data_IF_038429521897
#
_entry.id   IF_038429521897
#
_cell.length_a   1.000
_cell.length_b   1.000
_cell.length_c   1.000
_cell.angle_alpha   90.00
_cell.angle_beta   90.00
_cell.angle_gamma   90.00
#
_symmetry.space_group_name_H-M   'P 1'
#
loop_
_entity.id
_entity.type
_entity.pdbx_description
1 polymer ?
#
# COMPACT_ATOMS: atom_id res chain seq x y z
N UNK A 1 3.91 12.16 -2.35
CA UNK A 1 3.00 11.55 -2.01
C UNK A 1 2.68 11.94 -0.76
N UNK A 2 2.08 12.32 -0.49
CA UNK A 2 1.16 12.69 1.14
C UNK A 2 0.49 11.67 1.79
N UNK A 3 0.75 11.75 3.17
CA UNK A 3 -0.18 10.74 3.59
C UNK A 3 -0.65 11.73 5.20
N UNK A 4 -2.15 11.64 5.55
CA UNK A 4 -3.08 12.13 6.58
C UNK A 4 -3.46 11.38 7.28
N UNK A 5 -3.11 11.62 8.62
CA UNK A 5 -3.86 11.15 9.64
C UNK A 5 -4.66 11.66 10.38
N UNK A 6 -5.23 11.36 11.24
CA UNK A 6 -6.27 11.42 12.00
C UNK A 6 -5.95 11.34 13.78
N UNK A 7 -4.91 10.86 14.25
CA UNK A 7 -4.97 10.42 15.83
C UNK A 7 -3.91 11.68 16.16
N UNK A 8 -4.19 13.04 15.49
CA UNK A 8 -3.45 14.15 16.00
C UNK A 8 -4.55 15.47 16.32
N UNK A 9 -3.99 16.22 16.75
CA UNK A 9 -4.81 17.47 16.50
C UNK A 9 -4.35 18.75 14.91
N UNK A 10 -3.56 17.77 14.43
CA UNK A 10 -3.09 19.13 13.48
C UNK A 10 -3.54 18.37 11.79
N UNK A 11 -4.61 17.31 11.96
CA UNK A 11 -5.28 16.74 10.32
C UNK A 11 -5.42 17.73 9.74
N UNK A 12 -6.14 18.31 10.54
CA UNK A 12 -6.73 20.04 9.91
C UNK A 12 -6.00 20.59 8.88
N UNK A 13 -4.64 20.67 9.66
CA UNK A 13 -3.60 21.67 9.18
C UNK A 13 -3.05 20.85 7.75
N UNK A 14 -2.91 19.66 8.11
CA UNK A 14 -2.13 18.76 7.51
C UNK A 14 -3.36 18.91 5.84
N UNK A 15 -4.53 18.48 6.04
CA UNK A 15 -5.18 18.95 4.99
C UNK A 15 -5.17 20.11 3.86
N UNK A 16 -5.26 21.17 4.72
CA UNK A 16 -5.31 22.61 3.80
C UNK A 16 -3.68 22.87 3.55
N UNK A 17 -2.89 22.13 4.18
CA UNK A 17 -1.80 22.09 3.51
C UNK A 17 -1.56 21.27 2.02
N UNK A 18 -2.19 20.14 1.74
CA UNK A 18 -2.31 19.70 0.86
C UNK A 18 -3.38 20.21 -0.28
N UNK A 19 -3.93 21.23 0.31
CA UNK A 19 -5.05 21.95 -0.81
C UNK A 19 -3.93 23.35 -1.22
N UNK A 20 -3.27 23.68 -0.63
CA UNK A 20 -2.23 25.16 -0.83
C UNK A 20 -1.53 24.71 -1.61
N UNK A 21 -0.90 23.07 -1.38
CA UNK A 21 0.37 22.44 -2.37
C UNK A 21 -0.62 22.64 -3.75
N UNK A 22 -1.73 21.61 -3.85
CA UNK A 22 -3.07 21.66 -5.28
C UNK A 22 -2.68 23.06 -5.52
N UNK A 23 -2.60 24.10 -5.26
CA UNK A 23 -3.02 25.36 -6.24
C UNK A 23 -1.55 26.08 -6.80
N UNK A 24 -0.56 25.79 -5.57
CA UNK A 24 0.73 25.49 -5.99
C UNK A 24 1.01 25.24 -7.11
N UNK A 25 1.09 23.71 -7.03
CA UNK A 25 1.22 22.87 -8.27
C UNK A 25 0.78 22.88 -9.84
N UNK A 26 -0.77 23.82 -9.13
CA UNK A 26 -1.30 24.25 -10.83
C UNK A 26 -0.32 25.26 -11.36
N UNK A 27 0.14 25.79 -10.78
CA UNK A 27 1.44 27.30 -11.12
C UNK A 27 1.92 26.92 -11.73
N UNK A 28 3.05 25.51 -11.39
CA UNK A 28 4.36 25.10 -11.71
C UNK A 28 4.24 24.16 -12.44
N UNK A 29 4.74 23.00 -12.84
CA UNK A 29 4.84 21.65 -13.76
C UNK A 29 3.89 21.24 -13.74
N UNK A 30 3.26 20.91 -13.08
CA UNK A 30 1.43 20.51 -12.56
C UNK A 30 2.50 18.62 -12.54
N UNK A 31 3.21 18.98 -11.24
CA UNK A 31 3.60 17.29 -10.80
C UNK A 31 2.87 16.63 -10.17
N UNK A 32 2.42 15.03 -11.01
CA UNK A 32 1.24 14.15 -10.07
C UNK A 32 1.64 14.16 -8.92
N UNK A 33 0.77 14.28 -8.19
CA UNK A 33 0.57 13.54 -6.57
C UNK A 33 -0.56 13.37 -6.27
N UNK A 34 -0.58 12.44 -5.39
CA UNK A 34 -1.63 11.20 -4.71
C UNK A 34 -1.64 12.15 -2.40
N UNK A 35 -3.05 11.73 -2.45
CA UNK A 35 -3.16 11.37 -0.77
C UNK A 35 -3.24 10.38 -0.56
N UNK A 36 -2.84 9.60 0.51
CA UNK A 36 -3.37 8.27 1.57
C UNK A 36 -3.64 8.87 2.46
N UNK A 37 -5.40 8.90 2.44
CA UNK A 37 -6.18 9.41 3.90
C UNK A 37 -6.20 7.89 4.42
N UNK A 38 -5.44 7.44 5.39
CA UNK A 38 -5.26 6.83 6.63
C UNK A 38 -6.61 6.43 7.46
N UNK A 39 -7.63 5.86 7.33
CA UNK A 39 -8.87 5.64 7.69
C UNK A 39 -8.41 4.90 9.19
N UNK A 40 -8.64 5.88 10.12
CA UNK A 40 -8.80 5.78 11.77
C UNK A 40 -10.20 5.37 11.83
N UNK A 41 -10.13 4.33 12.82
CA UNK A 41 -11.74 3.92 13.21
C UNK A 41 -12.25 4.69 13.94
N UNK A 42 -11.70 5.37 14.94
CA UNK A 42 -12.33 6.20 15.81
C UNK A 42 -12.49 7.78 15.16
N UNK A 43 -12.09 7.82 13.78
CA UNK A 43 -12.01 9.17 13.42
C UNK A 43 -12.64 9.22 11.96
N UNK A 44 -13.66 8.41 11.85
CA UNK A 44 -14.10 7.97 10.41
C UNK A 44 -14.97 9.46 10.01
N UNK A 45 -15.38 10.10 11.11
CA UNK A 45 -16.49 11.38 10.70
C UNK A 45 -15.21 12.29 9.67
N UNK A 46 -14.11 12.34 10.82
CA UNK A 46 -13.03 13.72 10.19
C UNK A 46 -12.27 12.84 8.62
N UNK A 47 -11.97 11.93 8.99
CA UNK A 47 -11.65 10.77 7.17
C UNK A 47 -12.97 11.50 6.52
N UNK A 48 -13.65 10.98 6.50
CA UNK A 48 -15.26 11.22 5.94
C UNK A 48 -14.95 12.69 5.06
N UNK A 49 -15.03 14.34 6.05
CA UNK A 49 -14.63 15.46 5.75
C UNK A 49 -13.32 15.55 5.46
N UNK A 50 -12.56 15.16 4.70
CA UNK A 50 -11.32 15.49 4.53
C UNK A 50 -11.49 14.66 3.10
N UNK A 51 -11.82 13.62 2.86
CA UNK A 51 -12.69 13.31 1.68
C UNK A 51 -13.50 13.92 0.61
N UNK A 52 -14.69 14.34 1.34
CA UNK A 52 -15.32 15.22 0.84
C UNK A 52 -14.67 16.49 0.35
N UNK A 53 -13.92 17.36 1.07
CA UNK A 53 -12.63 18.47 0.82
C UNK A 53 -11.74 17.75 -0.68
N UNK A 54 -10.97 16.95 -0.73
CA UNK A 54 -10.53 16.29 -1.77
C UNK A 54 -11.57 16.52 -3.08
N UNK A 55 -12.27 16.03 -2.97
CA UNK A 55 -13.48 15.68 -4.22
C UNK A 55 -13.81 16.89 -3.98
N UNK A 56 -14.44 17.94 -3.44
CA UNK A 56 -14.80 19.82 -3.53
C UNK A 56 -13.59 20.31 -4.34
N UNK A 57 -12.39 19.84 -4.43
CA UNK A 57 -11.11 20.48 -4.91
C UNK A 57 -10.07 19.04 -6.32
N UNK A 58 -11.20 18.18 -6.76
CA UNK A 58 -10.64 17.69 -7.14
C UNK A 58 -8.99 17.18 -7.11
N UNK A 59 -9.11 16.46 -5.54
CA UNK A 59 -7.64 16.37 -5.14
C UNK A 59 -7.65 14.39 -5.52
N UNK A 60 -6.29 14.10 -5.98
CA UNK A 60 -6.53 12.17 -5.90
C UNK A 60 -5.76 12.14 -4.66
N UNK A 61 -7.38 11.38 -4.34
CA UNK A 61 -6.44 10.76 -3.03
C UNK A 61 -7.05 8.80 -2.74
N UNK A 62 -6.66 8.26 -1.97
CA UNK A 62 -6.98 6.91 -1.91
C UNK A 62 -7.21 6.74 -0.19
N UNK A 63 -8.22 6.41 0.12
CA UNK A 63 -8.84 5.30 1.21
C UNK A 63 -7.73 4.42 1.55
N UNK A 64 -7.27 4.56 2.92
CA UNK A 64 -6.29 3.10 3.27
C UNK A 64 -6.85 2.60 4.80
N UNK A 65 -7.24 1.63 5.32
CA UNK A 65 -7.05 0.96 6.32
C UNK A 65 -5.80 0.93 7.26
N UNK A 66 -6.27 1.65 8.14
CA UNK A 66 -4.77 1.44 9.48
C UNK A 66 -5.31 -0.33 9.83
N UNK A 67 -3.92 -0.55 9.92
CA UNK A 67 -3.58 -2.62 10.23
C UNK A 67 -2.93 -2.31 11.89
N UNK A 68 -3.55 -2.47 12.89
CA UNK A 68 -3.05 -2.39 14.16
C UNK A 68 -2.41 -3.79 14.69
N UNK A 69 -2.34 -4.81 13.58
CA UNK A 69 -2.18 -6.28 14.48
C UNK A 69 -0.70 -6.22 14.36
N UNK A 70 -0.07 -6.93 15.46
CA UNK A 70 1.26 -7.21 16.10
C UNK A 70 1.67 -8.26 15.20
N UNK A 71 0.94 -9.22 14.77
CA UNK A 71 1.22 -10.53 14.25
C UNK A 71 1.07 -10.15 12.82
N UNK A 72 1.69 -10.87 12.27
CA UNK A 72 1.72 -10.99 10.56
C UNK A 72 1.13 -11.88 9.89
N UNK A 73 0.77 -12.91 10.54
CA UNK A 73 -0.17 -13.73 9.80
C UNK A 73 -1.77 -13.55 10.34
N UNK A 74 -2.64 -12.50 10.96
CA UNK A 74 -3.91 -11.87 10.80
C UNK A 74 -4.37 -11.55 9.30
N UNK A 75 -5.41 -12.01 9.25
CA UNK A 75 -6.40 -11.78 8.13
C UNK A 75 -6.92 -10.23 8.41
N UNK A 76 -6.24 -9.55 8.19
CA UNK A 76 -7.00 -7.84 8.51
C UNK A 76 -8.22 -7.39 7.88
N UNK A 77 -9.07 -8.31 6.88
CA UNK A 77 -10.33 -8.53 7.07
C UNK A 77 -11.75 -8.18 7.63
N UNK A 78 -10.57 -9.18 8.58
CA UNK A 78 -11.48 -9.46 10.10
C UNK A 78 -10.96 -8.46 11.17
N UNK A 79 -10.34 -6.70 10.53
CA UNK A 79 -10.50 -6.36 11.61
C UNK A 79 -11.75 -5.31 12.26
N UNK A 80 -11.99 -6.29 13.81
CA UNK A 80 -13.46 -5.74 14.41
C UNK A 80 -13.64 -4.35 14.70
N UNK A 81 -12.11 -3.62 14.55
CA UNK A 81 -12.35 -2.29 15.16
C UNK A 81 -13.35 -0.97 13.92
N UNK A 82 -13.44 -1.47 12.45
CA UNK A 82 -14.34 -1.06 12.04
C UNK A 82 -15.65 -1.35 12.13
N UNK A 83 -16.72 -0.29 11.94
CA UNK A 83 -18.08 -0.79 12.17
C UNK A 83 -18.20 -0.79 10.50
N UNK A 84 -19.24 -2.22 10.32
CA UNK A 84 -19.61 -2.41 8.91
C UNK A 84 -19.79 -1.70 7.72
N UNK A 85 -20.59 -0.34 7.89
CA UNK A 85 -20.85 0.94 7.49
C UNK A 85 -19.56 1.83 7.19
N UNK A 86 -18.79 1.65 7.96
CA UNK A 86 -17.41 2.39 7.44
C UNK A 86 -16.36 1.46 6.82
N UNK A 87 -16.39 0.16 6.87
CA UNK A 87 -16.03 -0.90 5.85
C UNK A 87 -16.56 -0.95 4.74
N UNK A 88 -17.79 -0.99 3.96
CA UNK A 88 -18.59 -0.51 3.32
C UNK A 88 -17.95 0.65 2.68
N UNK A 89 -18.34 2.22 3.36
CA UNK A 89 -17.73 3.36 2.98
C UNK A 89 -16.31 3.03 2.17
N UNK A 90 -14.98 2.65 2.85
CA UNK A 90 -14.02 2.60 2.54
C UNK A 90 -13.78 1.64 1.25
N UNK A 91 -14.70 0.43 1.45
CA UNK A 91 -14.27 -0.28 0.22
C UNK A 91 -14.98 0.24 -1.09
N UNK A 92 -16.25 1.28 -1.07
CA UNK A 92 -17.09 1.90 -2.12
C UNK A 92 -16.02 3.34 -2.42
N UNK A 93 -14.96 3.64 -2.11
CA UNK A 93 -14.39 4.21 -2.51
C UNK A 93 -12.96 3.81 -3.09
N UNK A 94 -12.94 4.75 -4.75
CA UNK A 94 -12.30 4.56 -5.87
C UNK A 94 -10.71 4.25 -5.18
N UNK A 95 -9.84 3.19 -5.51
CA UNK A 95 -8.26 2.99 -5.74
C UNK A 95 -7.51 3.06 -6.83
N UNK A 96 -7.74 4.80 -6.95
CA UNK A 96 -7.10 5.59 -7.54
C UNK A 96 -5.33 5.16 -7.68
N UNK A 97 -5.18 4.10 -8.02
CA UNK A 97 -3.55 3.84 -7.71
C UNK A 97 -3.02 3.56 -9.11
N UNK A 98 -1.83 4.05 -8.99
CA UNK A 98 -0.92 4.25 -10.48
C UNK A 98 -0.64 2.76 -11.03
N UNK A 99 -0.70 1.86 -10.74
CA UNK A 99 -0.23 0.61 -10.62
C UNK A 99 -1.27 -0.28 -11.20
N UNK A 100 -2.06 -0.81 -11.95
CA UNK A 100 -3.00 -1.96 -12.49
C UNK A 100 -2.63 -3.40 -12.12
N UNK A 101 -2.49 -4.27 -11.25
CA UNK A 101 -2.16 -5.45 -10.96
C UNK A 101 -2.48 -6.28 -12.01
N UNK A 102 -1.58 -6.87 -12.87
CA UNK A 102 -2.16 -8.38 -13.88
C UNK A 102 -2.23 -9.08 -12.79
N UNK A 103 -3.56 -9.98 -12.85
CA UNK A 103 -3.59 -11.33 -12.16
C UNK A 103 -3.53 -12.55 -13.04
N UNK A 104 -3.65 -12.06 -14.38
CA UNK A 104 -3.63 -13.24 -15.92
C UNK A 104 -3.48 -11.95 -16.86
N UNK A 105 -3.30 -12.76 -18.20
CA UNK A 105 -2.82 -11.72 -19.51
C UNK A 105 -4.13 -11.17 -19.73
N UNK A 106 -5.09 -11.46 -19.35
CA UNK A 106 -6.88 -10.60 -19.86
C UNK A 106 -7.32 -9.90 -18.66
N UNK A 107 -7.13 -10.11 -17.31
CA UNK A 107 -7.13 -9.37 -16.23
C UNK A 107 -7.08 -8.17 -15.10
N UNK A 108 -6.66 -7.13 -15.35
CA UNK A 108 -6.02 -6.10 -14.42
C UNK A 108 -7.03 -5.92 -13.22
N UNK A 109 -6.14 -6.37 -12.44
CA UNK A 109 -6.97 -5.39 -11.13
C UNK A 109 -6.17 -5.14 -10.25
N UNK A 110 -6.73 -3.62 -9.32
CA UNK A 110 -6.25 -3.13 -8.48
C UNK A 110 -5.35 -3.97 -7.23
N UNK A 111 -4.40 -3.31 -6.61
CA UNK A 111 -3.75 -3.91 -5.63
C UNK A 111 -5.13 -3.97 -4.47
N UNK A 112 -5.45 -3.01 -4.47
CA UNK A 112 -7.05 -3.02 -2.66
C UNK A 112 -8.02 -3.56 -3.47
N UNK A 113 -8.27 -4.34 -4.38
CA UNK A 113 -9.28 -4.81 -4.89
C UNK A 113 -8.84 -6.49 -4.81
N UNK A 114 -7.82 -6.44 -5.00
CA UNK A 114 -7.00 -7.83 -4.92
C UNK A 114 -7.13 -8.31 -3.24
N UNK A 115 -6.78 -7.62 -2.68
CA UNK A 115 -7.04 -7.36 -1.17
C UNK A 115 -8.32 -8.22 -1.24
N UNK A 116 -9.21 -6.98 -1.25
CA UNK A 116 -10.54 -7.04 -1.10
C UNK A 116 -11.47 -8.76 -1.39
N UNK A 117 -10.41 -8.89 -2.38
CA UNK A 117 -11.48 -10.10 -2.89
C UNK A 117 -10.57 -11.35 -2.04
N UNK A 118 -9.50 -11.19 -1.48
CA UNK A 118 -8.79 -12.23 -0.99
C UNK A 118 -7.81 -12.71 -1.65
N UNK A 119 -7.59 -12.07 -2.90
CA UNK A 119 -6.70 -13.40 -3.78
C UNK A 119 -5.03 -12.91 -3.67
N UNK A 120 -4.72 -11.96 -2.56
CA UNK A 120 -3.19 -11.90 -2.32
C UNK A 120 -2.80 -12.60 -1.23
N UNK A 121 -3.09 -14.23 -2.06
CA UNK A 121 -2.21 -15.16 -0.99
C UNK A 121 -0.97 -15.77 -2.18
N UNK A 122 0.03 -15.37 -1.63
CA UNK A 122 1.07 -15.64 -2.62
C UNK A 122 2.44 -16.61 -1.49
N UNK A 123 1.80 -17.21 -0.92
CA UNK A 123 2.42 -18.28 0.12
C UNK A 123 3.15 -19.54 -0.63
N UNK A 124 4.75 -19.79 -1.17
CA UNK A 124 5.25 -20.55 -1.81
C UNK A 124 5.53 -20.05 -3.08
N UNK A 125 4.78 -19.09 -3.67
CA UNK A 125 5.35 -18.13 -4.94
C UNK A 125 6.40 -17.41 -4.97
N UNK A 126 7.42 -17.93 -6.32
CA UNK A 126 8.45 -17.18 -6.01
C UNK A 126 8.65 -15.64 -6.24
N UNK A 127 8.82 -14.80 -5.82
CA UNK A 127 8.52 -13.17 -6.08
C UNK A 127 10.24 -12.28 -6.33
N UNK A 128 9.56 -11.47 -7.24
CA UNK A 128 11.05 -10.04 -7.24
C UNK A 128 11.19 -9.14 -6.60
N UNK A 129 11.13 -9.66 -5.27
CA UNK A 129 11.05 -8.63 -4.27
C UNK A 129 12.61 -8.41 -3.89
N UNK A 130 13.01 -7.10 -3.75
CA UNK A 130 14.25 -6.80 -4.02
C UNK A 130 15.03 -6.63 -5.47
N UNK A 131 14.65 -7.23 -5.95
CA UNK A 131 15.10 -6.65 -7.93
C UNK A 131 13.89 -5.42 -8.57
N UNK A 132 12.44 -6.11 -8.35
CA UNK A 132 11.95 -4.66 -8.70
C UNK A 132 11.72 -3.33 -7.41
N UNK A 133 11.78 -3.65 -6.80
CA UNK A 133 12.02 -2.71 -5.57
C UNK A 133 12.24 -3.18 -4.50
N UNK A 134 13.06 -1.92 -3.58
CA UNK A 134 13.32 -1.58 -2.23
C UNK A 134 12.14 -1.49 -1.23
N UNK A 135 12.25 -1.57 -0.22
CA UNK A 135 11.85 -0.88 1.11
C UNK A 135 13.37 -0.54 2.03
N UNK A 136 13.07 0.50 2.15
CA UNK A 136 14.75 1.31 2.55
C UNK A 136 13.86 2.27 3.98
N UNK A 137 14.03 1.88 5.36
CA UNK A 137 13.85 2.58 6.48
C UNK A 137 14.46 3.66 6.99
N UNK A 138 13.56 4.77 7.91
CA UNK A 138 14.41 5.63 8.32
C UNK A 138 15.82 5.82 9.07
N UNK A 139 15.91 5.16 9.39
CA UNK A 139 17.24 4.50 9.45
C UNK A 139 18.57 3.94 8.61
N UNK A 140 17.97 3.71 7.09
CA UNK A 140 18.66 3.12 6.28
C UNK A 140 18.91 1.91 6.23
N UNK A 141 18.22 1.31 6.85
CA UNK A 141 17.83 -0.68 6.93
C UNK A 141 17.08 -0.80 5.96
N UNK A 142 17.88 -1.37 4.80
CA UNK A 142 16.99 -1.67 3.56
C UNK A 142 16.75 -3.60 3.58
N UNK A 143 15.29 -3.49 3.02
CA UNK A 143 14.80 -4.75 2.59
C UNK A 143 13.84 -4.77 1.50
N UNK A 144 13.97 -6.45 0.89
CA UNK A 144 13.72 -6.61 -0.01
C UNK A 144 12.35 -5.87 -0.48
N UNK A 145 11.03 -5.95 0.56
CA UNK A 145 9.72 -5.41 0.47
C UNK A 145 9.55 -5.00 1.98
N UNK A 146 8.14 -4.37 2.17
CA UNK A 146 7.39 -4.20 3.18
C UNK A 146 6.75 -5.34 3.82
N UNK A 147 6.84 -6.52 3.51
CA UNK A 147 6.76 -7.81 3.96
C UNK A 147 8.18 -7.96 4.95
N UNK A 148 9.12 -7.63 4.88
CA UNK A 148 10.63 -8.32 5.59
C UNK A 148 10.96 -9.71 5.02
N UNK A 149 10.18 -10.32 3.88
CA UNK A 149 10.72 -11.57 3.60
C UNK A 149 12.36 -11.94 3.33
N UNK A 150 13.21 -12.29 4.06
CA UNK A 150 14.05 -12.56 3.64
C UNK A 150 15.28 -11.73 4.68
N UNK A 151 14.66 -11.11 5.41
CA UNK A 151 15.42 -10.05 6.37
C UNK A 151 16.06 -8.77 5.67
N UNK A 152 17.30 -8.23 6.28
CA UNK A 152 18.04 -6.73 6.10
C UNK A 152 18.75 -7.48 5.11
N UNK A 153 19.01 -6.44 3.78
CA UNK A 153 19.53 -6.03 3.22
C UNK A 153 21.00 -5.78 3.33
N UNK A 154 21.04 -5.35 4.36
CA UNK A 154 21.96 -4.04 4.83
C UNK A 154 21.52 -2.99 5.10
N UNK A 155 22.62 -1.77 5.01
CA UNK A 155 22.08 -0.75 5.51
C UNK A 155 23.40 0.89 4.51
N UNK A 156 22.11 1.47 3.92
CA UNK A 156 22.65 2.43 2.64
C UNK A 156 23.59 3.23 4.00
N UNK A 157 23.70 3.96 5.20
CA UNK A 157 24.08 4.77 5.45
C UNK A 157 25.76 3.82 6.47
N UNK A 158 25.47 2.56 6.58
CA UNK A 158 26.96 2.13 6.89
C UNK A 158 27.42 1.04 5.85
N UNK A 159 26.89 1.53 4.61
CA UNK A 159 27.91 1.30 3.37
C UNK A 159 27.41 -0.30 3.10
N UNK A 160 26.73 -1.25 4.12
CA UNK A 160 26.75 -2.72 4.29
C UNK A 160 25.31 -3.49 3.45
N UNK A 161 24.82 -2.20 2.43
CA UNK A 161 23.84 -2.74 1.96
C UNK A 161 24.40 -3.41 0.52
N UNK A 162 24.10 -4.83 -0.05
CA UNK A 162 24.19 -5.28 -1.21
C UNK A 162 22.65 -5.70 -1.80
N UNK A 163 22.44 -5.66 -3.14
CA UNK A 163 21.77 -5.67 -3.80
C UNK A 163 21.64 -7.50 -3.90
N UNK A 164 19.89 -7.71 -3.85
CA UNK A 164 19.80 -9.42 -4.21
C UNK A 164 20.23 -9.95 -5.65
N UNK A 165 20.35 -10.72 -6.24
CA UNK A 165 20.33 -11.08 -7.39
C UNK A 165 19.28 -12.35 -7.97
N UNK A 166 18.76 -12.48 -7.17
CA UNK A 166 17.50 -13.71 -6.82
C UNK A 166 16.49 -13.63 -6.55
N UNK A 167 15.59 -14.13 -7.55
CA UNK A 167 14.26 -13.86 -6.32
C UNK A 167 13.96 -14.51 -4.78
N UNK A 168 12.94 -14.60 -4.63
CA UNK A 168 12.92 -15.26 -3.02
C UNK A 168 11.15 -15.65 -3.31
N UNK A 169 11.36 -16.87 -2.32
CA UNK A 169 9.99 -17.74 -1.80
C UNK A 169 9.47 -16.80 -0.70
N UNK A 170 8.11 -16.55 -1.20
CA UNK A 170 7.30 -15.76 -0.38
C UNK A 170 7.09 -17.07 1.11
N UNK A 171 7.03 -16.69 2.22
CA UNK A 171 6.81 -16.97 3.09
C UNK A 171 5.61 -16.61 4.05
N UNK A 172 5.31 -15.57 3.42
CA UNK A 172 3.84 -15.21 4.19
C UNK A 172 2.64 -15.24 3.53
N UNK A 173 1.82 -15.52 4.40
CA UNK A 173 0.65 -16.15 3.97
C UNK A 173 -0.56 -14.82 3.32
N UNK A 174 -0.60 -13.63 3.60
CA UNK A 174 -1.24 -13.18 3.17
C UNK A 174 -0.03 -11.71 2.37
N UNK A 175 0.01 -10.95 1.14
CA UNK A 175 0.56 -10.06 1.25
C UNK A 175 -0.73 -8.92 1.16
N UNK A 176 0.21 -7.83 1.97
CA UNK A 176 -0.80 -7.03 2.75
C UNK A 176 -0.67 -5.67 2.41
N UNK A 177 0.71 -5.20 1.66
CA UNK A 177 1.16 -4.07 1.17
C UNK A 177 0.53 -3.77 -0.31
N UNK A 178 -0.43 -2.76 -0.81
CA UNK A 178 -0.38 -2.41 -2.19
C UNK A 178 0.87 -2.21 -3.13
N UNK A 179 2.08 -1.77 -2.50
CA UNK A 179 3.04 -1.73 -3.47
C UNK A 179 3.98 -2.58 -3.87
N UNK A 180 4.14 -3.89 -3.03
CA UNK A 180 4.40 -5.35 -2.62
C UNK A 180 3.29 -6.05 -3.93
N UNK A 181 2.22 -5.79 -3.82
CA UNK A 181 0.90 -6.53 -4.41
C UNK A 181 1.66 -6.46 -5.83
N UNK A 182 1.60 -5.75 -6.88
CA UNK A 182 2.23 -5.14 -8.22
C UNK A 182 3.63 -6.13 -8.14
N UNK A 183 4.22 -6.33 -7.51
CA UNK A 183 5.88 -7.15 -7.67
C UNK A 183 5.46 -8.48 -8.68
N UNK A 184 6.20 -8.54 -9.47
CA UNK A 184 6.30 -10.15 -10.40
C UNK A 184 6.66 -11.29 -9.51
N UNK A 185 5.56 -12.30 -9.88
CA UNK A 185 5.38 -13.20 -8.56
C UNK A 185 4.92 -14.65 -9.66
N UNK A 186 5.58 -15.51 -9.75
CA UNK A 186 5.46 -16.79 -10.37
C UNK A 186 4.64 -18.40 -9.55
N UNK A 187 4.11 -18.73 -9.45
CA UNK A 187 3.16 -19.68 -8.74
C UNK A 187 4.44 -21.37 -8.97
N UNK A 188 5.43 -21.72 -8.88
CA UNK A 188 6.32 -22.34 -9.24
C UNK A 188 5.87 -24.02 -9.14
N UNK A 189 4.72 -24.23 -8.64
CA UNK A 189 3.71 -25.53 -8.70
C UNK A 189 3.15 -25.50 -10.21
N UNK A 190 2.81 -24.43 -10.72
CA UNK A 190 2.95 -24.65 -12.09
C UNK A 190 3.61 -25.14 -12.96
N UNK A 191 4.74 -24.44 -12.81
CA UNK A 191 5.91 -25.18 -14.11
C UNK A 191 6.31 -26.23 -13.81
N UNK A 192 6.29 -26.52 -12.67
CA UNK A 192 6.79 -28.46 -12.67
C UNK A 192 5.30 -29.54 -13.38
N UNK A 193 4.26 -28.96 -13.56
CA UNK A 193 3.28 -29.16 -14.25
C UNK A 193 3.29 -29.17 -15.85
N UNK A 194 3.96 -28.61 -16.20
CA UNK A 194 4.40 -28.29 -17.98
C UNK A 194 5.39 -28.66 -18.42
N UNK A 195 6.21 -29.61 -17.77
CA UNK A 195 7.18 -30.07 -18.54
C UNK A 195 6.58 -32.02 -18.30
#
# INVERSE_FOLDING_TARGET
MFSLHFDNEHWERASQNVLLFAQLNETMENTPFQVNVMAHHEHMDKVKAACNRFDGHNIPYVVRRIRWTEADDRDWFDDMRYKEKDLEWILSKPAKVMANTVIDDEHYMHANDIIKHKLNQFEGWSCSAGIESLMINWDGDVHRATCRVGGSLGNIYKGTFEPPEEWIDCTRKWCTCAADIPLTKIDVKQIDDSN
#
